data_IF_786719784512
#
_entry.id   IF_786719784512
#
_cell.length_a   1.000
_cell.length_b   1.000
_cell.length_c   1.000
_cell.angle_alpha   90.00
_cell.angle_beta   90.00
_cell.angle_gamma   90.00
#
_symmetry.space_group_name_H-M   'P 1'
#
loop_
_entity.id
_entity.type
_entity.pdbx_description
1 polymer ?
#
# COMPACT_ATOMS: atom_id res chain seq x y z
N UNK A 1 16.30 28.73 6.67
CA UNK A 1 16.13 27.97 7.67
C UNK A 1 16.01 26.44 7.37
N UNK A 2 14.78 25.98 6.59
CA UNK A 2 15.03 24.88 6.63
C UNK A 2 15.85 24.18 4.87
N UNK A 3 15.40 25.40 3.98
CA UNK A 3 16.20 25.51 2.84
C UNK A 3 17.82 25.71 2.65
N UNK A 4 18.13 26.47 3.68
CA UNK A 4 19.88 26.16 3.98
C UNK A 4 20.05 24.60 4.97
N UNK A 5 19.50 24.24 5.47
CA UNK A 5 19.66 22.83 5.97
C UNK A 5 20.11 21.71 5.30
N UNK A 6 19.11 21.98 4.23
CA UNK A 6 19.04 21.10 2.75
C UNK A 6 20.18 21.40 1.91
N UNK A 7 20.33 22.51 1.65
CA UNK A 7 21.86 23.02 0.85
C UNK A 7 23.00 22.77 1.44
N UNK A 8 23.01 22.42 3.10
CA UNK A 8 24.34 21.59 3.50
C UNK A 8 24.23 20.61 3.98
N UNK A 9 23.25 20.01 3.56
CA UNK A 9 23.67 18.17 3.25
C UNK A 9 23.92 17.84 1.93
N UNK A 10 24.32 18.38 1.01
CA UNK A 10 25.26 18.20 0.17
C UNK A 10 24.24 17.63 -1.17
N UNK A 11 24.88 16.71 -1.65
CA UNK A 11 24.60 15.92 -3.12
C UNK A 11 23.21 14.95 -3.06
N UNK A 12 23.47 13.62 -1.84
CA UNK A 12 22.61 12.92 -1.25
C UNK A 12 21.14 13.50 -1.13
N UNK A 13 21.32 14.48 -0.91
CA UNK A 13 20.22 15.58 -0.32
C UNK A 13 18.98 15.39 -1.29
N UNK A 14 19.37 15.24 -2.53
CA UNK A 14 18.41 15.43 -4.05
C UNK A 14 17.86 14.17 -4.57
N UNK A 15 18.48 12.62 -4.14
CA UNK A 15 17.76 11.75 -4.25
C UNK A 15 16.86 11.20 -3.29
N UNK A 16 17.18 11.62 -1.99
CA UNK A 16 16.24 11.27 -0.63
C UNK A 16 15.18 12.13 -1.03
N UNK A 17 15.11 13.74 -1.71
CA UNK A 17 13.65 14.47 -1.87
C UNK A 17 12.96 13.65 -2.84
N UNK A 18 14.09 13.02 -3.86
CA UNK A 18 12.64 12.72 -5.10
C UNK A 18 11.93 11.51 -4.44
N UNK A 19 13.16 10.82 -4.01
CA UNK A 19 12.59 9.38 -2.87
C UNK A 19 11.32 9.91 -2.21
N UNK A 20 11.38 11.31 -1.66
CA UNK A 20 10.53 11.49 -0.65
C UNK A 20 8.65 11.92 -1.74
N UNK A 21 9.37 12.89 -2.38
CA UNK A 21 8.04 13.14 -3.15
C UNK A 21 7.67 12.30 -4.01
N UNK A 22 8.40 10.95 -4.50
CA UNK A 22 7.67 9.75 -4.93
C UNK A 22 6.91 8.87 -4.20
N UNK A 23 7.61 8.60 -2.78
CA UNK A 23 6.37 7.97 -1.94
C UNK A 23 5.56 8.65 -1.71
N UNK A 24 4.98 9.73 -1.39
CA UNK A 24 4.23 11.07 -1.46
C UNK A 24 2.86 11.22 -2.47
N UNK A 25 3.48 10.74 -3.49
CA UNK A 25 2.76 10.26 -4.61
C UNK A 25 1.81 9.43 -4.58
N UNK A 26 2.45 7.94 -4.18
CA UNK A 26 1.93 6.45 -3.80
C UNK A 26 1.07 7.02 -2.83
N UNK A 27 1.42 8.10 -1.41
CA UNK A 27 0.26 7.92 -0.66
C UNK A 27 -1.29 8.27 -0.75
N UNK A 28 -0.64 9.01 -1.35
CA UNK A 28 -2.13 10.35 -1.76
C UNK A 28 -3.22 9.31 -2.80
N UNK A 29 -2.59 8.18 -3.60
CA UNK A 29 -3.24 7.34 -4.64
C UNK A 29 -3.87 6.01 -3.78
N UNK A 30 -2.82 6.03 -3.15
CA UNK A 30 -3.23 4.57 -2.08
C UNK A 30 -4.73 5.20 -1.10
N UNK A 31 -4.69 6.20 -0.30
CA UNK A 31 -5.53 7.00 0.17
C UNK A 31 -6.95 7.07 -0.83
N UNK A 32 -6.87 7.43 -1.54
CA UNK A 32 -8.09 7.57 -2.34
C UNK A 32 -8.71 6.27 -3.53
N UNK A 33 -7.57 4.74 -3.32
CA UNK A 33 -8.05 3.53 -3.82
C UNK A 33 -8.52 3.16 -2.50
N UNK A 34 -8.31 3.45 -1.46
CA UNK A 34 -8.29 2.32 -0.21
C UNK A 34 -9.53 2.87 0.55
N UNK A 35 -9.71 3.84 0.44
CA UNK A 35 -11.11 4.85 0.93
C UNK A 35 -12.26 4.10 0.16
N UNK A 36 -12.02 4.47 -1.61
CA UNK A 36 -13.31 3.81 -2.12
C UNK A 36 -13.11 2.65 -1.90
N UNK A 37 -12.12 1.56 -1.93
CA UNK A 37 -12.40 0.19 -1.80
C UNK A 37 -13.22 -0.45 -0.24
N UNK A 38 -13.02 0.13 0.57
CA UNK A 38 -13.51 0.51 2.29
C UNK A 38 -15.01 0.86 2.43
N UNK A 39 -15.96 1.16 1.31
CA UNK A 39 -16.79 1.91 1.71
C UNK A 39 -17.92 0.98 0.88
N UNK A 40 -18.49 0.72 2.07
CA UNK A 40 -20.01 -0.02 1.65
C UNK A 40 -20.37 -1.24 1.83
N UNK A 41 -19.24 -2.29 2.22
CA UNK A 41 -19.34 -3.50 2.37
C UNK A 41 -20.98 -4.32 2.79
N UNK A 42 -20.92 -3.60 4.04
CA UNK A 42 -22.08 -4.29 4.60
C UNK A 42 -23.39 -3.95 4.21
N UNK A 43 -23.61 -2.95 3.45
CA UNK A 43 -24.83 -2.11 2.33
C UNK A 43 -25.01 -2.73 1.46
N UNK A 44 -23.68 -3.06 0.48
CA UNK A 44 -23.71 -4.17 -0.41
C UNK A 44 -24.09 -5.95 0.44
N UNK A 45 -23.52 -6.23 0.86
CA UNK A 45 -23.63 -7.70 1.07
C UNK A 45 -25.45 -7.60 2.03
N UNK A 46 -25.91 -6.75 2.20
CA UNK A 46 -27.91 -6.71 2.48
C UNK A 46 -28.21 -6.59 1.58
N UNK A 47 -27.78 -5.89 0.07
CA UNK A 47 -28.33 -5.46 -1.05
C UNK A 47 -28.61 -6.76 -1.78
N UNK A 48 -27.36 -7.42 -1.70
CA UNK A 48 -27.14 -8.86 -2.41
C UNK A 48 -27.84 -10.17 -2.34
N UNK A 49 -27.75 -10.22 -0.87
CA UNK A 49 -29.05 -11.40 0.01
C UNK A 49 -30.07 -10.61 -0.38
N UNK A 50 -30.82 -9.23 0.15
CA UNK A 50 -32.35 -9.06 -0.72
C UNK A 50 -32.40 -9.01 -2.01
N UNK A 51 -31.36 -9.63 -2.82
CA UNK A 51 -31.56 -9.05 -4.37
C UNK A 51 -31.60 -10.88 -4.80
N UNK A 52 -31.16 -11.28 -4.13
CA UNK A 52 -30.61 -13.53 -4.21
C UNK A 52 -32.26 -14.04 -3.47
N UNK A 53 -32.77 -13.42 -2.33
CA UNK A 53 -34.07 -14.06 -1.96
C UNK A 53 -34.88 -13.53 -3.06
N UNK A 54 -35.28 -12.20 -3.41
CA UNK A 54 -36.58 -11.78 -4.05
C UNK A 54 -36.14 -12.04 -5.82
N UNK A 55 -34.87 -11.89 -6.46
CA UNK A 55 -35.18 -12.18 -7.52
C UNK A 55 -33.97 -12.87 -7.98
N UNK A 56 -33.50 -13.46 -7.00
CA UNK A 56 -32.82 -15.02 -8.01
C UNK A 56 -31.20 -13.92 -8.57
N UNK A 57 -30.79 -15.26 -9.16
CA UNK A 57 -29.34 -14.85 -9.50
C UNK A 57 -29.13 -13.66 -10.00
N UNK A 58 -30.08 -13.69 -10.99
CA UNK A 58 -29.90 -12.52 -12.13
C UNK A 58 -30.37 -11.16 -11.29
N UNK A 59 -30.74 -11.03 -9.93
CA UNK A 59 -30.72 -9.74 -9.74
C UNK A 59 -29.93 -9.21 -9.15
N UNK A 60 -29.45 -10.40 -8.42
CA UNK A 60 -28.08 -9.99 -7.85
C UNK A 60 -26.49 -9.58 -8.29
N UNK A 61 -26.77 -10.44 -9.86
CA UNK A 61 -25.25 -9.97 -10.41
C UNK A 61 -25.74 -8.72 -11.06
N UNK A 62 -26.60 -7.94 -11.49
CA UNK A 62 -26.81 -6.78 -11.56
C UNK A 62 -26.56 -5.51 -10.42
N UNK A 63 -26.94 -5.67 -9.08
CA UNK A 63 -26.56 -5.11 -7.83
C UNK A 63 -24.95 -5.47 -7.74
N UNK A 64 -24.08 -6.49 -8.35
CA UNK A 64 -23.00 -6.69 -8.32
C UNK A 64 -22.14 -5.63 -9.22
N UNK A 65 -22.64 -5.38 -10.46
CA UNK A 65 -22.30 -4.58 -11.97
C UNK A 65 -22.13 -3.41 -11.37
N UNK A 66 -23.44 -2.75 -10.85
CA UNK A 66 -23.52 -1.70 -9.93
C UNK A 66 -22.75 -1.08 -9.10
N UNK A 67 -22.68 -2.19 -8.50
CA UNK A 67 -21.35 -1.47 -6.93
C UNK A 67 -20.03 -1.63 -7.07
N UNK A 68 -19.34 -0.35 -7.63
CA UNK A 68 -17.59 -0.31 -7.70
C UNK A 68 -17.29 -1.26 -5.90
N UNK A 69 -16.22 -2.39 -6.45
CA UNK A 69 -15.49 -2.35 -5.39
C UNK A 69 -14.93 -4.02 -5.23
N UNK A 70 -14.23 -4.34 -4.73
CA UNK A 70 -13.44 -5.85 -4.72
C UNK A 70 -14.31 -6.71 -4.57
N UNK A 71 -15.35 -6.65 -3.19
CA UNK A 71 -16.09 -7.52 -2.94
C UNK A 71 -17.24 -7.63 -4.15
N UNK A 72 -17.78 -6.92 -4.55
CA UNK A 72 -18.44 -6.92 -5.76
C UNK A 72 -18.25 -8.33 -6.85
N UNK A 73 -17.08 -7.63 -7.26
CA UNK A 73 -16.16 -7.96 -8.02
C UNK A 73 -16.01 -9.68 -8.49
N UNK A 74 -15.90 -9.51 -6.68
CA UNK A 74 -15.82 -11.41 -6.07
C UNK A 74 -17.02 -12.06 -6.19
N UNK A 75 -18.14 -11.36 -5.75
CA UNK A 75 -19.27 -11.85 -5.35
C UNK A 75 -20.13 -12.16 -7.03
N UNK A 76 -19.27 -11.42 -8.35
CA UNK A 76 -20.08 -11.38 -9.54
C UNK A 76 -19.23 -12.46 -10.26
N UNK A 77 -18.57 -12.42 -10.04
CA UNK A 77 -17.49 -13.89 -10.51
C UNK A 77 -18.34 -15.58 -9.54
N UNK A 78 -18.57 -15.34 -8.10
CA UNK A 78 -19.00 -16.41 -7.88
C UNK A 78 -20.60 -16.81 -8.74
N UNK A 79 -21.53 -15.58 -8.60
CA UNK A 79 -23.21 -15.59 -9.46
C UNK A 79 -23.05 -16.10 -10.29
N UNK A 80 -21.69 -15.47 -11.11
CA UNK A 80 -21.67 -15.58 -12.59
C UNK A 80 -21.80 -17.31 -13.28
N UNK A 81 -21.18 -18.17 -12.21
CA UNK A 81 -21.12 -19.20 -12.03
C UNK A 81 -22.14 -20.59 -11.09
N UNK A 82 -22.95 -19.60 -10.81
CA UNK A 82 -23.93 -20.64 -9.82
C UNK A 82 -24.39 -21.62 -10.34
N UNK A 83 -24.93 -21.51 -11.52
CA UNK A 83 -25.23 -22.76 -12.48
C UNK A 83 -24.06 -24.12 -12.55
N UNK A 84 -23.03 -24.03 -12.75
CA UNK A 84 -21.99 -24.84 -12.53
C UNK A 84 -21.65 -25.51 -11.73
N UNK A 85 -22.39 -25.47 -10.56
CA UNK A 85 -22.63 -26.25 -9.29
C UNK A 85 -21.40 -25.14 -7.88
N UNK A 86 -21.26 -26.05 -6.97
CA UNK A 86 -20.95 -25.06 -5.33
C UNK A 86 -19.20 -25.69 -6.01
N UNK A 87 -18.82 -26.30 -6.52
CA UNK A 87 -17.24 -26.40 -6.64
C UNK A 87 -16.86 -25.43 -7.89
N UNK A 88 -17.17 -24.95 -8.91
CA UNK A 88 -17.15 -23.99 -10.16
C UNK A 88 -17.13 -22.68 -9.09
N UNK A 89 -18.65 -22.43 -8.14
CA UNK A 89 -17.89 -20.71 -7.39
C UNK A 89 -17.21 -20.44 -6.65
N UNK A 90 -16.97 -21.89 -6.11
CA UNK A 90 -15.83 -21.51 -5.23
C UNK A 90 -14.52 -20.98 -5.91
N UNK A 91 -14.00 -21.80 -6.91
CA UNK A 91 -12.68 -21.62 -7.67
C UNK A 91 -12.91 -20.39 -7.98
N UNK A 92 -14.60 -19.85 -8.53
CA UNK A 92 -14.85 -18.58 -9.33
C UNK A 92 -13.94 -17.28 -8.05
N UNK A 93 -14.48 -17.75 -7.29
CA UNK A 93 -14.91 -16.83 -5.54
C UNK A 93 -12.91 -16.97 -5.61
N UNK A 94 -12.20 -18.06 -5.27
CA UNK A 94 -11.08 -17.97 -4.97
C UNK A 94 -10.21 -17.63 -5.70
N UNK A 95 -10.25 -17.45 -7.33
CA UNK A 95 -9.94 -16.99 -8.20
C UNK A 95 -9.52 -15.53 -8.00
N UNK A 96 -10.49 -14.65 -8.35
CA UNK A 96 -11.42 -13.11 -8.42
C UNK A 96 -10.88 -12.96 -6.83
N UNK A 97 -11.01 -13.22 -6.00
CA UNK A 97 -10.27 -13.24 -4.37
C UNK A 97 -8.80 -12.59 -4.69
N UNK A 98 -7.97 -14.16 -5.17
CA UNK A 98 -6.92 -13.75 -5.37
C UNK A 98 -5.67 -12.52 -6.41
N UNK A 99 -7.22 -12.05 -7.15
CA UNK A 99 -6.60 -10.79 -8.38
C UNK A 99 -6.66 -9.83 -7.46
N UNK A 100 -8.05 -9.64 -6.84
CA UNK A 100 -8.35 -8.51 -5.65
C UNK A 100 -7.36 -8.24 -4.88
N UNK A 101 -6.69 -9.23 -4.10
CA UNK A 101 -6.03 -9.08 -3.08
C UNK A 101 -4.37 -8.53 -3.46
N UNK A 102 -4.01 -8.94 -4.59
CA UNK A 102 -2.86 -8.59 -5.20
C UNK A 102 -3.73 -6.94 -5.90
N UNK A 103 -4.39 -6.51 -6.44
CA UNK A 103 -5.01 -5.37 -6.76
C UNK A 103 -4.52 -4.34 -5.33
N UNK A 104 -4.86 -4.24 -4.21
CA UNK A 104 -5.10 -3.80 -3.10
C UNK A 104 -3.96 -4.07 -2.94
N UNK A 105 -3.00 -5.02 -2.56
CA UNK A 105 -1.61 -4.66 -2.20
C UNK A 105 -0.64 -4.30 -2.97
N UNK A 106 -1.02 -3.80 -4.45
CA UNK A 106 -0.08 -3.30 -5.78
C UNK A 106 0.15 -1.62 -4.91
N UNK A 107 1.70 -1.04 -5.18
CA UNK A 107 1.54 -0.06 -4.44
C UNK A 107 2.37 -0.27 -2.59
N UNK A 108 1.75 -1.26 -2.38
CA UNK A 108 2.33 -1.08 -1.03
C UNK A 108 4.17 -1.65 -1.27
N UNK A 109 4.74 -2.42 -1.75
CA UNK A 109 6.04 -2.44 -2.10
C UNK A 109 6.80 -1.94 -2.39
N UNK A 110 6.53 -0.13 -2.97
CA UNK A 110 7.26 0.90 -3.58
C UNK A 110 7.09 1.91 -2.42
N UNK A 111 5.89 1.53 -1.30
CA UNK A 111 6.35 2.48 -0.26
C UNK A 111 7.29 1.76 1.22
N UNK A 112 7.27 0.43 0.69
CA UNK A 112 8.26 -0.66 1.71
C UNK A 112 9.77 0.07 0.95
N UNK A 113 9.78 0.09 -0.32
CA UNK A 113 11.20 0.26 -1.13
C UNK A 113 11.43 1.83 -0.37
N UNK A 114 10.55 2.97 -0.50
CA UNK A 114 10.75 4.27 0.29
C UNK A 114 11.76 4.56 1.50
N UNK A 115 10.81 3.50 2.44
CA UNK A 115 11.29 3.35 3.58
C UNK A 115 12.34 2.60 3.66
N UNK A 116 12.58 2.00 3.04
CA UNK A 116 14.32 1.09 3.33
C UNK A 116 15.33 2.12 2.29
N UNK A 117 15.21 2.76 1.10
CA UNK A 117 16.33 3.38 0.47
C UNK A 117 16.41 4.65 1.27
N UNK A 118 15.62 5.58 1.80
CA UNK A 118 15.76 6.84 2.55
C UNK A 118 16.51 6.80 3.43
N UNK A 119 16.41 6.37 4.33
CA UNK A 119 17.79 5.94 5.67
C UNK A 119 19.35 4.92 4.75
N UNK A 120 19.14 4.15 3.88
CA UNK A 120 20.44 4.05 3.18
C UNK A 120 20.89 4.44 2.22
N UNK A 121 20.49 6.31 1.99
CA UNK A 121 20.85 7.26 1.00
C UNK A 121 21.19 7.72 2.29
N UNK A 122 20.47 8.24 3.41
CA UNK A 122 20.77 9.10 4.45
C UNK A 122 22.53 8.98 4.70
N UNK A 123 22.63 7.27 4.65
CA UNK A 123 23.61 6.39 5.31
C UNK A 123 24.75 6.85 4.12
N UNK A 124 24.55 6.51 2.87
CA UNK A 124 25.66 6.62 2.40
C UNK A 124 26.06 8.29 1.84
N UNK A 125 25.52 9.28 2.30
CA UNK A 125 25.54 10.91 2.58
C UNK A 125 26.78 11.10 3.31
N UNK A 126 26.23 10.09 4.98
CA UNK A 126 27.18 9.94 6.08
C UNK A 126 28.86 10.03 5.55
N UNK A 127 28.96 8.59 4.65
CA UNK A 127 30.17 8.01 4.72
C UNK A 127 30.67 9.41 3.14
N UNK A 128 30.20 9.77 2.46
CA UNK A 128 30.70 10.62 1.89
C UNK A 128 30.73 12.19 2.67
N UNK A 129 30.62 12.38 3.32
CA UNK A 129 30.79 13.23 4.30
C UNK A 129 32.09 13.23 5.14
N UNK A 130 32.24 11.98 5.76
CA UNK A 130 33.49 11.49 6.33
C UNK A 130 34.28 11.45 5.59
N UNK A 131 34.59 11.07 4.26
CA UNK A 131 35.27 11.07 3.05
C UNK A 131 36.08 12.17 2.70
N UNK A 132 35.10 12.97 2.70
CA UNK A 132 35.39 14.56 2.55
C UNK A 132 35.73 15.07 3.20
N UNK A 133 35.90 15.16 4.87
CA UNK A 133 36.36 15.52 5.76
C UNK A 133 37.52 15.03 6.54
N UNK A 134 37.94 13.47 6.00
CA UNK A 134 39.32 13.26 6.33
C UNK A 134 40.03 13.38 4.99
N UNK A 135 39.64 13.88 3.61
CA UNK A 135 40.42 14.26 2.75
C UNK A 135 40.91 16.04 2.66
N UNK A 136 40.03 16.52 3.45
CA UNK A 136 40.30 18.05 3.99
C UNK A 136 41.53 17.94 4.64
N UNK A 137 41.19 16.98 6.03
CA UNK A 137 42.71 17.19 6.60
C UNK A 137 43.62 16.68 6.09
N UNK A 138 44.07 15.73 4.76
CA UNK A 138 45.17 15.33 4.14
C UNK A 138 45.92 16.56 3.98
N UNK A 139 44.56 17.47 3.12
CA UNK A 139 45.31 17.96 2.29
C UNK A 139 45.36 19.51 2.78
N UNK A 140 44.91 20.24 4.26
CA UNK A 140 45.58 20.95 4.59
C UNK A 140 46.57 20.49 5.80
N UNK A 141 46.86 19.46 6.04
CA UNK A 141 47.98 18.71 6.73
C UNK A 141 48.20 19.42 8.39
N UNK A 142 46.75 19.46 8.74
CA UNK A 142 46.27 20.38 9.85
C UNK A 142 44.86 19.63 10.53
N UNK A 143 44.46 19.26 11.66
CA UNK A 143 43.69 18.50 12.33
C UNK A 143 42.84 19.69 12.90
N UNK A 144 42.82 20.74 12.94
CA UNK A 144 41.70 21.85 13.59
C UNK A 144 40.06 21.34 13.46
N UNK A 145 39.45 21.52 14.36
CA UNK A 145 38.21 20.67 14.18
C UNK A 145 37.46 21.85 13.19
N UNK A 146 37.70 23.27 12.78
CA UNK A 146 37.25 24.24 11.64
C UNK A 146 36.99 23.24 10.09
N UNK A 147 38.04 22.52 10.15
CA UNK A 147 38.51 21.72 8.76
C UNK A 147 37.40 20.66 8.33
N UNK A 148 37.40 19.65 9.48
CA UNK A 148 36.46 18.90 9.17
C UNK A 148 34.92 19.20 9.96
N UNK A 149 34.53 20.79 10.17
CA UNK A 149 33.37 20.54 10.78
C UNK A 149 31.83 20.44 9.18
N UNK A 150 32.57 20.95 8.47
CA UNK A 150 31.74 21.18 7.21
C UNK A 150 31.67 19.61 6.88
N UNK A 151 32.34 18.61 6.55
CA UNK A 151 32.19 17.54 6.04
C UNK A 151 31.20 16.16 7.34
N UNK A 152 31.42 16.75 8.65
CA UNK A 152 31.08 16.33 9.26
C UNK A 152 28.87 16.93 9.63
N UNK A 153 28.77 18.05 9.54
CA UNK A 153 27.24 18.58 9.71
C UNK A 153 27.04 18.05 8.35
N UNK A 154 27.40 17.83 6.83
CA UNK A 154 26.87 17.58 5.88
C UNK A 154 26.34 15.87 6.13
N UNK A 155 27.14 15.40 6.64
CA UNK A 155 26.80 13.62 6.76
C UNK A 155 25.84 13.60 8.03
N UNK A 156 25.47 13.95 9.29
CA UNK A 156 24.84 14.62 10.08
C UNK A 156 23.01 14.92 9.27
N UNK A 157 23.52 15.51 8.93
CA UNK A 157 21.73 16.27 8.49
C UNK A 157 21.40 15.14 7.37
N UNK A 158 22.67 14.58 6.37
CA UNK A 158 22.43 13.90 5.26
C UNK A 158 20.82 12.79 5.97
N UNK A 159 21.61 12.01 6.94
CA UNK A 159 21.31 10.98 7.59
C UNK A 159 20.02 11.50 8.33
N UNK A 160 19.66 12.47 8.61
CA UNK A 160 18.66 12.95 9.95
C UNK A 160 17.86 13.46 8.71
N UNK A 161 17.35 13.72 7.45
CA UNK A 161 16.92 13.73 6.34
C UNK A 161 16.17 12.61 6.08
N UNK A 162 17.44 11.56 5.59
CA UNK A 162 16.75 10.19 5.43
C UNK A 162 16.24 9.29 6.39
N UNK A 163 16.00 9.34 7.53
CA UNK A 163 15.28 9.08 8.28
C UNK A 163 14.17 9.65 8.76
N UNK A 164 14.00 10.90 8.79
CA UNK A 164 12.61 11.97 8.51
C UNK A 164 11.86 11.46 7.63
N UNK A 165 12.61 11.09 6.45
CA UNK A 165 11.50 10.97 5.06
C UNK A 165 10.86 9.70 5.29
N UNK A 166 11.95 8.59 5.63
CA UNK A 166 11.38 7.15 5.55
C UNK A 166 10.51 6.77 7.39
N UNK A 167 10.59 7.60 8.42
CA UNK A 167 9.14 7.27 8.83
C UNK A 167 8.07 8.04 8.71
N UNK A 168 8.28 8.87 8.13
CA UNK A 168 6.62 9.85 7.40
C UNK A 168 6.28 8.64 6.56
N UNK A 169 7.34 7.92 5.70
CA UNK A 169 6.41 7.16 4.60
C UNK A 169 6.15 5.82 5.72
N UNK A 170 6.98 5.29 6.57
CA UNK A 170 6.89 4.06 7.02
C UNK A 170 5.07 4.20 8.43
N UNK A 171 4.81 5.54 8.34
CA UNK A 171 3.54 5.89 9.20
C UNK A 171 2.42 5.24 8.01
N UNK A 172 2.47 5.90 7.21
CA UNK A 172 2.04 5.65 5.86
C UNK A 172 1.60 4.44 5.72
N UNK A 173 3.01 3.41 5.32
CA UNK A 173 2.81 2.39 5.02
C UNK A 173 2.03 1.42 6.00
N UNK A 174 2.89 1.38 7.27
CA UNK A 174 1.51 0.63 8.39
C UNK A 174 0.12 1.06 8.04
N UNK A 175 -0.39 2.14 8.36
CA UNK A 175 -1.83 2.83 7.77
C UNK A 175 -2.27 1.34 7.02
N UNK A 176 -2.28 2.02 5.71
CA UNK A 176 -2.30 0.98 4.68
C UNK A 176 -2.42 -0.48 4.69
N UNK A 177 -1.31 -1.07 5.03
CA UNK A 177 -1.46 -2.87 5.60
C UNK A 177 -2.44 -2.83 6.10
N UNK A 178 -2.37 -2.14 6.92
CA UNK A 178 -3.89 -2.89 8.13
C UNK A 178 -4.96 -2.35 7.71
N UNK A 179 -5.24 -1.47 6.62
CA UNK A 179 -6.66 -1.46 6.27
C UNK A 179 -6.85 -2.71 4.89
N UNK A 180 -5.82 -2.97 3.96
CA UNK A 180 -6.06 -3.47 3.41
C UNK A 180 -5.99 -5.26 3.98
N UNK A 181 -5.40 -5.20 5.15
CA UNK A 181 -6.15 -7.00 5.72
C UNK A 181 -6.95 -6.45 6.06
N UNK A 182 -7.96 -5.28 6.76
CA UNK A 182 -9.46 -5.52 7.31
C UNK A 182 -10.08 -5.99 5.80
N UNK A 183 -10.14 -5.20 4.75
CA UNK A 183 -10.67 -5.45 3.31
C UNK A 183 -10.38 -6.64 3.29
N UNK A 184 -9.19 -7.29 3.42
CA UNK A 184 -9.20 -9.17 2.88
C UNK A 184 -10.04 -9.51 3.99
N UNK A 185 -9.90 -9.52 5.11
CA UNK A 185 -10.66 -9.74 5.75
C UNK A 185 -12.37 -10.15 5.69
N UNK A 186 -12.71 -8.80 5.39
CA UNK A 186 -14.12 -8.18 4.77
C UNK A 186 -14.48 -9.31 3.60
N UNK A 187 -13.38 -9.72 2.78
CA UNK A 187 -13.70 -10.56 1.40
C UNK A 187 -13.82 -11.67 1.61
N UNK A 188 -13.02 -12.14 2.73
CA UNK A 188 -12.96 -13.84 3.12
C UNK A 188 -13.86 -14.07 3.61
N UNK A 189 -14.63 -13.15 4.89
CA UNK A 189 -15.85 -13.44 5.79
C UNK A 189 -17.26 -13.58 4.54
N UNK A 190 -17.44 -11.94 3.93
CA UNK A 190 -18.30 -12.10 3.01
C UNK A 190 -18.42 -13.42 1.55
N UNK A 191 -16.85 -14.00 1.38
CA UNK A 191 -17.24 -14.81 -0.05
C UNK A 191 -17.93 -16.39 0.98
N UNK A 192 -17.28 -16.86 2.24
CA UNK A 192 -17.79 -17.85 2.84
C UNK A 192 -19.58 -17.43 3.04
N UNK A 193 -19.59 -16.47 2.76
CA UNK A 193 -21.00 -16.22 3.31
C UNK A 193 -22.18 -16.50 1.77
N UNK A 194 -21.50 -16.20 0.99
CA UNK A 194 -22.18 -16.27 -0.44
C UNK A 194 -21.71 -17.77 -1.00
N UNK A 195 -20.83 -18.73 -0.33
CA UNK A 195 -21.03 -19.98 -0.95
C UNK A 195 -21.74 -20.57 0.09
N UNK A 196 -22.17 -20.18 0.89
CA UNK A 196 -23.39 -20.85 1.79
C UNK A 196 -24.40 -21.06 1.51
N UNK A 197 -25.11 -19.57 1.04
CA UNK A 197 -26.06 -19.01 0.43
C UNK A 197 -26.47 -20.25 -0.75
N UNK A 198 -25.59 -19.98 -1.88
CA UNK A 198 -25.91 -20.42 -2.78
C UNK A 198 -26.18 -21.96 -2.89
N UNK A 199 -25.25 -22.74 -1.91
CA UNK A 199 -25.33 -24.15 -1.33
C UNK A 199 -26.77 -24.48 -1.23
N UNK A 200 -27.12 -23.53 0.07
CA UNK A 200 -28.77 -23.95 0.40
C UNK A 200 -29.70 -23.51 -0.74
N UNK A 201 -29.35 -22.92 -1.70
CA UNK A 201 -30.27 -22.49 -3.04
C UNK A 201 -30.46 -23.75 -3.73
N UNK A 202 -29.43 -24.17 -4.13
CA UNK A 202 -29.03 -25.46 -4.61
C UNK A 202 -30.00 -26.58 -3.95
N UNK A 203 -30.09 -26.83 -2.96
CA UNK A 203 -30.31 -27.66 -2.19
C UNK A 203 -31.72 -27.60 -1.95
N UNK A 204 -32.55 -26.46 -2.24
CA UNK A 204 -33.68 -26.56 -2.47
C UNK A 204 -34.02 -26.65 -3.83
N UNK A 205 -33.20 -26.78 -5.03
CA UNK A 205 -34.05 -26.87 -5.94
C UNK A 205 -33.96 -28.93 -6.40
N UNK A 206 -33.38 -29.06 -5.67
CA UNK A 206 -33.47 -31.02 -5.52
C UNK A 206 -34.31 -31.32 -4.97
#
# INVERSE_FOLDING_TARGET
>A
MLIELFVKGGIFMWPILILFIFGLAIVFERVYTLTKASVGTKRFLTRVKAALEEGGINAALKVCEETPGPIAEIFHAGLSRADEGSEAVEKAIESAGSIEMAFLERGMIWLATVVTLAPMLGFTGTVSGMVRAFSDIEKANDISPSIVAGGISEALLTTLFGLVVAIIIQFFHNLFVSQVDKIIIDMEESSISLVETISKLQKKKE
#
